data_IF_259762026467
#
_entry.id   IF_259762026467
#
_cell.length_a   1.000
_cell.length_b   1.000
_cell.length_c   1.000
_cell.angle_alpha   90.00
_cell.angle_beta   90.00
_cell.angle_gamma   90.00
#
_symmetry.space_group_name_H-M   'P 1'
#
loop_
_entity.id
_entity.type
_entity.pdbx_description
1 polymer ?
#
# COMPACT_ATOMS: atom_id res chain seq x y z
N UNK A 1 -15.41 -49.88 -26.48
CA UNK A 1 -14.65 -49.03 -24.88
C UNK A 1 -13.76 -48.29 -24.69
N UNK A 2 -12.51 -48.90 -25.37
CA UNK A 2 -11.44 -48.15 -24.98
C UNK A 2 -10.75 -46.84 -25.54
N UNK A 3 -11.67 -46.05 -26.81
CA UNK A 3 -11.92 -44.59 -27.02
C UNK A 3 -12.35 -43.63 -25.38
N UNK A 4 -13.46 -45.01 -24.97
CA UNK A 4 -13.90 -43.82 -24.08
C UNK A 4 -13.14 -43.83 -22.60
N UNK A 5 -12.33 -44.38 -22.27
CA UNK A 5 -11.37 -44.59 -21.38
C UNK A 5 -10.40 -43.57 -21.65
N UNK A 6 -9.75 -43.47 -23.00
CA UNK A 6 -8.77 -42.51 -23.42
C UNK A 6 -9.17 -41.54 -23.52
N UNK A 7 -10.30 -40.94 -23.75
CA UNK A 7 -11.17 -39.78 -23.80
C UNK A 7 -11.37 -38.83 -22.31
N UNK A 8 -11.63 -40.03 -21.14
CA UNK A 8 -11.71 -39.99 -19.67
C UNK A 8 -10.80 -39.78 -19.07
N UNK A 9 -9.40 -40.35 -19.63
CA UNK A 9 -8.21 -39.96 -19.14
C UNK A 9 -7.43 -38.70 -19.23
N UNK A 10 -7.94 -38.08 -20.71
CA UNK A 10 -7.45 -37.34 -21.62
C UNK A 10 -7.92 -35.68 -20.64
N UNK A 11 -9.09 -35.68 -20.45
CA UNK A 11 -9.92 -34.80 -19.47
C UNK A 11 -9.22 -34.77 -18.29
N UNK A 12 -9.09 -36.12 -17.52
CA UNK A 12 -8.37 -35.95 -15.83
C UNK A 12 -6.90 -35.14 -16.31
N UNK A 13 -6.52 -35.83 -17.47
CA UNK A 13 -5.24 -35.09 -17.23
C UNK A 13 -5.54 -33.46 -17.51
N UNK A 14 -5.89 -32.81 -18.41
CA UNK A 14 -6.77 -31.49 -18.62
C UNK A 14 -6.90 -30.79 -17.06
N UNK A 15 -7.53 -31.42 -16.09
CA UNK A 15 -8.01 -30.65 -14.80
C UNK A 15 -6.83 -31.11 -13.83
N UNK A 16 -5.57 -31.54 -14.42
CA UNK A 16 -3.79 -32.02 -13.34
C UNK A 16 -3.53 -30.72 -13.94
N UNK A 17 -3.53 -29.85 -15.01
CA UNK A 17 -2.28 -28.78 -14.69
C UNK A 17 -2.07 -27.90 -13.56
N UNK A 18 -1.13 -27.77 -12.52
CA UNK A 18 -1.20 -26.85 -11.46
C UNK A 18 -1.25 -25.51 -11.75
N UNK A 19 -2.30 -24.71 -11.73
CA UNK A 19 -2.18 -23.39 -12.47
C UNK A 19 -0.61 -22.63 -11.65
N UNK A 20 -0.06 -22.57 -12.55
CA UNK A 20 0.93 -21.72 -11.57
C UNK A 20 0.58 -19.74 -11.08
N UNK A 21 0.04 -20.50 -9.74
CA UNK A 21 0.08 -19.03 -9.10
C UNK A 21 0.89 -18.34 -9.22
N UNK A 22 1.71 -17.11 -10.43
CA UNK A 22 2.53 -16.58 -10.02
C UNK A 22 2.57 -15.75 -8.97
N UNK A 23 3.24 -16.53 -7.43
CA UNK A 23 3.50 -15.45 -6.27
C UNK A 23 3.85 -14.08 -7.00
N UNK A 24 3.41 -13.30 -6.36
CA UNK A 24 4.00 -11.91 -6.27
C UNK A 24 5.54 -11.57 -5.96
N UNK A 25 6.46 -11.41 -6.48
CA UNK A 25 7.83 -11.31 -6.23
C UNK A 25 7.97 -10.09 -5.11
N UNK A 26 8.73 -10.07 -3.99
CA UNK A 26 8.75 -8.88 -3.33
C UNK A 26 10.44 -8.58 -3.52
N UNK A 27 10.75 -7.56 -3.71
CA UNK A 27 11.67 -7.04 -3.86
C UNK A 27 12.05 -5.96 -2.88
N UNK A 28 12.84 -6.32 -1.73
CA UNK A 28 13.84 -5.59 -0.97
C UNK A 28 14.46 -4.32 -1.11
N UNK A 29 13.78 -3.60 -1.07
CA UNK A 29 14.46 -2.08 -1.70
C UNK A 29 15.07 -1.41 -0.55
N UNK A 30 16.38 -0.72 -0.73
CA UNK A 30 16.80 1.02 0.33
C UNK A 30 17.46 1.59 0.38
N UNK A 31 17.00 2.95 0.26
CA UNK A 31 16.95 4.00 -0.20
C UNK A 31 18.64 4.66 0.55
N UNK A 32 19.17 5.97 -0.13
CA UNK A 32 20.76 6.43 -0.42
C UNK A 32 20.58 6.90 1.49
N UNK A 33 19.72 7.24 2.24
CA UNK A 33 19.29 7.48 3.52
C UNK A 33 18.89 6.19 4.08
N UNK A 34 19.03 4.99 4.21
CA UNK A 34 18.65 4.20 4.79
C UNK A 34 17.11 3.52 5.29
N UNK A 35 15.83 4.30 5.01
CA UNK A 35 14.53 3.67 4.51
C UNK A 35 14.75 2.35 3.81
N UNK A 36 13.83 1.37 4.58
CA UNK A 36 13.94 0.00 3.95
C UNK A 36 12.96 0.07 3.17
N UNK A 37 12.01 -0.71 2.62
CA UNK A 37 10.49 -0.83 1.72
C UNK A 37 10.92 -2.31 0.97
N UNK A 38 9.64 -2.59 0.62
CA UNK A 38 9.28 -3.75 -0.17
C UNK A 38 8.55 -2.97 -1.12
N UNK A 39 9.16 -3.41 -2.40
CA UNK A 39 8.64 -3.05 -3.90
C UNK A 39 8.31 -4.43 -4.72
N UNK A 40 6.86 -4.25 -5.00
CA UNK A 40 5.97 -5.34 -5.44
C UNK A 40 5.43 -4.17 -7.08
N UNK A 41 5.85 -5.48 -8.25
CA UNK A 41 5.99 -4.87 -9.45
C UNK A 41 5.17 -5.56 -10.21
N UNK A 42 4.45 -4.64 -10.66
CA UNK A 42 2.88 -5.37 -11.51
C UNK A 42 2.93 -4.46 -12.90
N UNK A 43 3.05 -4.64 -14.05
CA UNK A 43 2.63 -3.73 -15.03
C UNK A 43 1.42 -3.89 -15.88
N UNK A 44 0.56 -4.24 -15.20
CA UNK A 44 -1.06 -4.92 -15.96
C UNK A 44 -1.70 -3.21 -15.56
N UNK A 45 -1.77 -2.54 -14.41
CA UNK A 45 -2.38 -1.48 -14.44
C UNK A 45 -1.26 -0.47 -14.08
N UNK A 46 -1.68 0.92 -14.75
CA UNK A 46 -0.52 2.38 -14.16
C UNK A 46 -0.74 2.94 -13.00
N UNK A 47 -0.59 2.05 -11.57
CA UNK A 47 -1.32 2.65 -10.64
C UNK A 47 0.16 1.92 -9.76
N UNK A 48 0.14 3.20 -8.83
CA UNK A 48 0.99 2.99 -7.91
C UNK A 48 0.51 2.92 -6.50
N UNK A 49 1.07 2.08 -5.00
CA UNK A 49 0.05 2.95 -4.28
C UNK A 49 1.69 2.65 -3.04
N UNK A 50 1.36 3.30 -2.04
CA UNK A 50 2.18 3.43 -1.38
C UNK A 50 1.79 3.59 0.33
N UNK A 51 2.25 2.55 1.00
CA UNK A 51 1.99 2.40 2.48
C UNK A 51 2.91 2.41 3.04
N UNK A 52 3.05 3.74 4.42
CA UNK A 52 4.31 3.77 5.34
C UNK A 52 3.83 3.65 6.74
N UNK A 53 4.86 3.35 7.66
CA UNK A 53 4.45 3.24 9.23
C UNK A 53 5.75 3.98 9.92
N UNK A 54 5.58 5.20 10.70
CA UNK A 54 6.79 5.69 11.41
C UNK A 54 6.25 5.03 12.89
N UNK A 55 7.54 4.63 13.50
CA UNK A 55 7.26 3.93 15.12
C UNK A 55 7.17 5.35 15.71
N UNK A 56 6.11 5.26 16.43
CA UNK A 56 5.85 6.25 16.92
C UNK A 56 4.10 6.30 17.81
N UNK A 57 3.55 7.28 17.30
CA UNK A 57 1.69 7.24 17.67
C UNK A 57 1.90 7.80 19.10
N UNK A 58 0.19 7.83 19.53
CA UNK A 58 -0.44 8.70 20.39
C UNK A 58 0.48 7.96 21.94
N UNK A 59 1.05 7.54 22.04
CA UNK A 59 1.64 6.77 23.45
C UNK A 59 2.51 8.04 23.76
N UNK A 60 3.24 8.66 22.86
CA UNK A 60 4.70 9.77 23.21
C UNK A 60 4.18 10.75 23.36
N UNK A 61 2.93 11.38 22.88
CA UNK A 61 1.79 12.61 23.92
C UNK A 61 2.52 13.15 24.81
N UNK A 62 3.30 14.36 24.95
CA UNK A 62 3.30 14.11 26.97
C UNK A 62 2.20 14.75 27.37
N UNK A 63 2.27 14.14 29.02
CA UNK A 63 1.14 14.06 29.60
C UNK A 63 0.52 15.58 29.79
N UNK A 64 1.09 16.74 29.18
CA UNK A 64 0.28 18.13 29.33
C UNK A 64 -0.48 18.54 27.61
N UNK A 65 0.05 17.56 26.44
CA UNK A 65 -0.26 17.59 25.45
C UNK A 65 -1.07 16.75 24.73
N UNK A 66 -1.88 15.74 25.61
CA UNK A 66 -2.90 14.71 24.79
C UNK A 66 -3.38 15.31 23.16
N UNK A 67 -3.19 14.02 22.75
CA UNK A 67 -4.13 14.60 21.05
C UNK A 67 -2.83 15.62 20.19
N UNK A 68 -1.74 15.82 20.94
CA UNK A 68 -0.73 16.58 19.46
C UNK A 68 -0.40 15.45 18.56
N UNK A 69 -0.10 14.27 18.67
CA UNK A 69 0.57 13.20 17.35
C UNK A 69 -0.83 13.00 16.47
N UNK A 70 -2.15 13.04 17.20
CA UNK A 70 -3.39 13.25 16.20
C UNK A 70 -3.62 14.68 15.17
N UNK A 71 -3.55 15.35 16.19
CA UNK A 71 -3.56 16.97 15.52
C UNK A 71 -2.28 17.10 14.62
N UNK A 72 -1.10 16.56 15.44
CA UNK A 72 0.16 17.21 14.13
C UNK A 72 -0.59 15.73 12.38
N UNK A 73 -1.03 14.60 12.86
CA UNK A 73 -1.38 13.92 11.94
C UNK A 73 -2.47 14.53 11.13
N UNK A 74 -3.74 15.29 11.66
CA UNK A 74 -4.67 15.37 10.66
C UNK A 74 -4.43 16.58 9.76
N UNK A 75 -3.31 17.30 10.60
CA UNK A 75 -3.24 18.51 9.12
C UNK A 75 -1.64 18.28 8.64
N UNK A 76 -1.44 17.05 8.71
CA UNK A 76 -0.40 16.47 7.26
C UNK A 76 -1.24 16.85 5.89
N UNK A 77 -2.39 16.69 5.81
CA UNK A 77 -3.07 16.81 4.43
C UNK A 77 -3.45 18.57 4.15
N UNK A 78 -3.38 18.87 4.68
CA UNK A 78 -3.59 20.41 4.88
C UNK A 78 -2.73 21.71 3.94
N UNK A 79 -1.64 20.84 3.26
CA UNK A 79 -0.79 21.45 2.19
C UNK A 79 0.34 20.66 1.61
N UNK A 80 1.10 21.04 1.25
CA UNK A 80 1.99 20.88 0.84
C UNK A 80 2.96 21.80 0.09
N UNK A 81 4.57 21.94 0.69
CA UNK A 81 5.35 22.92 -0.30
C UNK A 81 4.80 24.22 -0.11
N UNK A 82 4.42 25.01 -1.72
CA UNK A 82 3.84 26.01 -1.89
C UNK A 82 2.60 26.07 -1.89
N UNK A 83 1.30 24.88 -1.75
CA UNK A 83 0.51 24.75 -1.90
C UNK A 83 0.13 24.59 -0.49
N UNK A 84 -1.35 25.64 -0.48
CA UNK A 84 -2.27 25.71 0.64
C UNK A 84 -3.08 24.97 1.12
N UNK A 85 -4.10 24.20 1.44
CA UNK A 85 -4.50 23.31 2.06
C UNK A 85 -6.05 23.44 0.49
N UNK A 86 -6.27 24.47 0.33
CA UNK A 86 -7.32 24.27 -0.81
C UNK A 86 -6.91 24.00 -2.47
N UNK A 87 -5.66 24.49 -2.31
CA UNK A 87 -5.06 24.20 -3.60
C UNK A 87 -4.29 22.90 -3.87
N UNK A 88 -3.99 22.60 -2.79
CA UNK A 88 -3.20 20.93 -2.31
C UNK A 88 -4.78 19.89 -2.27
N UNK A 89 -5.57 19.95 -1.84
CA UNK A 89 -7.06 18.93 -2.30
C UNK A 89 -7.21 19.26 -3.50
N UNK A 90 -7.52 20.38 -4.28
CA UNK A 90 -8.06 20.40 -5.67
C UNK A 90 -6.56 19.42 -6.61
N UNK A 91 -5.45 19.90 -6.36
CA UNK A 91 -4.69 18.90 -7.37
C UNK A 91 -5.13 17.44 -6.89
N UNK A 92 -5.21 16.75 -5.66
CA UNK A 92 -5.66 15.13 -5.21
C UNK A 92 -6.18 15.12 -6.20
N UNK A 93 -7.52 16.06 -6.05
CA UNK A 93 -9.12 15.57 -6.48
C UNK A 93 -8.79 15.53 -8.45
N UNK A 94 -7.80 16.27 -8.81
CA UNK A 94 -8.07 16.50 -9.61
C UNK A 94 -7.23 15.97 -10.78
N UNK A 95 -6.02 14.87 -9.80
CA UNK A 95 -5.05 13.83 -10.48
C UNK A 95 -5.87 12.49 -9.91
N UNK A 96 -6.78 12.40 -9.33
CA UNK A 96 -7.45 11.33 -8.70
C UNK A 96 -6.57 10.45 -7.43
N UNK A 97 -5.51 11.19 -6.92
CA UNK A 97 -5.07 10.41 -5.91
C UNK A 97 -4.83 10.62 -5.02
N UNK A 98 -5.23 9.80 -3.66
CA UNK A 98 -5.48 9.41 -2.50
C UNK A 98 -4.29 9.08 -1.72
N UNK A 99 -4.58 10.21 -0.75
CA UNK A 99 -3.23 10.05 0.44
C UNK A 99 -4.08 10.21 1.46
N UNK A 100 -3.85 9.84 2.69
CA UNK A 100 -3.87 9.31 4.07
C UNK A 100 -3.23 9.53 4.96
N UNK A 101 -3.07 9.93 6.38
CA UNK A 101 -2.46 9.76 7.62
C UNK A 101 -3.44 9.10 8.38
N UNK A 102 -3.25 8.22 9.78
CA UNK A 102 -3.29 7.99 10.90
C UNK A 102 -2.59 7.78 12.05
N UNK A 103 -3.55 8.48 13.39
CA UNK A 103 -2.10 8.35 14.21
C UNK A 103 -2.61 6.65 14.99
N UNK A 104 -1.78 6.24 15.23
CA UNK A 104 -2.15 5.04 15.93
C UNK A 104 -1.43 4.76 17.43
N UNK A 105 -1.93 4.21 18.45
CA UNK A 105 -0.95 3.97 19.24
C UNK A 105 0.52 3.94 19.41
N UNK A 106 1.18 3.07 18.90
CA UNK A 106 2.25 2.67 18.82
C UNK A 106 3.13 3.64 17.52
N UNK A 107 2.12 3.65 16.26
CA UNK A 107 2.84 4.11 14.70
C UNK A 107 2.12 5.31 14.03
N UNK A 108 2.43 6.27 13.87
CA UNK A 108 1.61 6.95 12.51
C UNK A 108 2.19 6.43 10.88
N UNK A 109 0.47 5.88 10.43
CA UNK A 109 0.29 5.69 9.19
C UNK A 109 0.22 6.33 7.90
N UNK A 110 0.79 5.81 6.99
CA UNK A 110 0.33 7.06 5.44
C UNK A 110 0.04 5.54 4.43
N UNK A 111 -0.85 6.38 3.63
CA UNK A 111 -1.02 5.46 2.35
C UNK A 111 -0.84 6.66 1.24
N UNK A 112 -0.56 6.19 0.00
CA UNK A 112 -0.64 7.36 -1.20
C UNK A 112 -0.87 6.93 -2.19
#
# INVERSE_FOLDING_TARGET
MMKRFLAVALILAAFAVPSLARATTIQEVTSPKGIHAWLVEDHKLPIIDISFAFRGGVEQDPVDKQGLCSLTTALLTEGAGNYDAVAYQQILSEKSIGIGFEAGRDAITGHA
#
